data_IF_591025206489
#
_entry.id   IF_591025206489
#
_cell.length_a   1.000
_cell.length_b   1.000
_cell.length_c   1.000
_cell.angle_alpha   90.00
_cell.angle_beta   90.00
_cell.angle_gamma   90.00
#
_symmetry.space_group_name_H-M   'P 1'
#
loop_
_entity.id
_entity.type
_entity.pdbx_description
1 polymer ?
#
# COMPACT_ATOMS: atom_id res chain seq x y z
N UNK A 1 2.75 -16.30 27.11
CA UNK A 1 1.86 -14.62 27.09
C UNK A 1 2.38 -13.54 27.74
N UNK A 2 3.47 -13.72 28.94
CA UNK A 2 3.71 -12.91 29.78
C UNK A 2 5.01 -11.59 28.72
N UNK A 3 5.81 -11.71 27.82
CA UNK A 3 6.84 -11.04 27.36
C UNK A 3 6.58 -10.16 26.49
N UNK A 4 5.50 -10.03 25.89
CA UNK A 4 4.66 -9.31 25.14
C UNK A 4 3.76 -8.09 25.27
N UNK A 5 3.07 -8.44 26.57
CA UNK A 5 2.38 -6.83 27.40
C UNK A 5 3.79 -6.18 28.24
N UNK A 6 4.58 -6.45 28.17
CA UNK A 6 6.07 -5.85 28.63
C UNK A 6 6.58 -4.80 27.67
N UNK A 7 6.91 -5.40 25.98
CA UNK A 7 6.80 -4.91 25.15
C UNK A 7 6.24 -3.69 24.20
N UNK A 8 4.69 -3.92 24.53
CA UNK A 8 3.72 -2.81 24.46
C UNK A 8 3.04 -2.00 25.70
N UNK A 9 4.21 -2.19 26.68
CA UNK A 9 4.50 -1.08 27.84
C UNK A 9 5.11 -0.81 27.66
N UNK A 10 6.30 -0.93 27.38
CA UNK A 10 7.58 -0.46 26.61
C UNK A 10 7.53 0.66 25.93
N UNK A 11 6.56 0.64 24.48
CA UNK A 11 6.80 1.08 23.34
C UNK A 11 5.99 1.97 23.88
N UNK A 12 4.63 2.09 24.80
CA UNK A 12 3.27 3.36 24.76
C UNK A 12 3.53 4.49 25.10
N UNK A 13 4.51 4.67 25.76
CA UNK A 13 4.86 5.92 26.27
C UNK A 13 5.74 7.02 24.93
N UNK A 14 6.60 6.04 24.00
CA UNK A 14 7.09 6.32 22.96
C UNK A 14 6.14 6.75 21.73
N UNK A 15 5.41 5.57 21.76
CA UNK A 15 4.04 5.68 20.89
C UNK A 15 2.83 6.76 21.45
N UNK A 16 2.33 7.00 22.69
CA UNK A 16 2.13 8.68 22.74
C UNK A 16 2.82 9.69 21.97
N UNK A 17 4.04 10.11 22.39
CA UNK A 17 4.68 10.85 21.66
C UNK A 17 4.54 10.98 20.22
N UNK A 18 4.74 9.71 19.58
CA UNK A 18 4.82 9.65 17.82
C UNK A 18 3.28 9.67 17.51
N UNK A 19 2.04 9.10 17.99
CA UNK A 19 0.79 9.61 17.44
C UNK A 19 0.33 11.36 17.76
N UNK A 20 1.27 11.99 18.75
CA UNK A 20 1.18 13.45 18.97
C UNK A 20 1.92 14.46 17.87
N UNK A 21 2.90 13.81 17.20
CA UNK A 21 3.99 14.54 16.54
C UNK A 21 3.62 14.28 15.42
N UNK A 22 2.82 16.36 15.05
CA UNK A 22 2.42 16.27 13.59
C UNK A 22 3.78 17.08 13.36
N UNK A 23 4.59 16.61 12.43
CA UNK A 23 5.64 17.37 11.90
C UNK A 23 5.32 17.88 10.65
N UNK A 24 4.85 19.02 10.57
CA UNK A 24 5.15 19.93 9.17
C UNK A 24 6.18 20.58 8.90
N UNK A 25 6.44 19.99 7.91
CA UNK A 25 7.84 20.54 7.31
C UNK A 25 7.46 20.63 5.42
N UNK A 26 6.86 21.97 5.21
CA UNK A 26 6.63 22.15 3.95
C UNK A 26 8.20 22.55 3.12
N UNK A 27 9.00 21.43 2.88
CA UNK A 27 9.81 21.49 1.80
C UNK A 27 9.71 20.79 0.44
N UNK A 28 9.29 21.30 0.06
CA UNK A 28 8.84 20.94 -2.12
C UNK A 28 10.43 20.60 -2.39
N UNK A 29 11.02 19.84 -2.64
CA UNK A 29 12.54 19.94 -3.29
C UNK A 29 12.62 19.55 -4.50
N UNK A 30 12.51 20.34 -5.63
CA UNK A 30 11.89 20.77 -6.81
C UNK A 30 12.29 19.19 -7.96
N UNK A 31 12.76 18.51 -7.39
CA UNK A 31 13.91 17.20 -8.19
C UNK A 31 13.12 15.43 -8.42
N UNK A 32 12.13 15.23 -7.05
CA UNK A 32 11.09 14.62 -6.95
C UNK A 32 9.89 14.70 -8.09
N UNK A 33 9.95 14.35 -9.01
CA UNK A 33 9.01 14.09 -10.03
C UNK A 33 8.95 12.81 -10.55
N UNK A 34 8.00 12.12 -9.45
CA UNK A 34 7.63 10.55 -9.89
C UNK A 34 6.34 10.23 -9.15
N UNK A 35 5.22 10.55 -8.84
CA UNK A 35 3.91 9.63 -8.81
C UNK A 35 3.83 9.79 -7.00
N UNK A 36 5.29 9.01 -6.60
CA UNK A 36 5.04 9.26 -5.33
C UNK A 36 5.09 10.77 -4.76
N UNK A 37 5.37 11.94 -5.30
CA UNK A 37 4.49 13.56 -4.70
C UNK A 37 3.34 13.76 -4.99
N UNK A 38 2.31 12.72 -5.92
CA UNK A 38 1.71 13.33 -5.89
C UNK A 38 0.29 12.75 -4.95
N UNK A 39 0.87 11.67 -4.78
CA UNK A 39 -0.41 11.11 -3.97
C UNK A 39 -0.15 11.38 -2.12
N UNK A 40 1.16 11.89 -1.83
CA UNK A 40 1.30 12.77 -0.54
C UNK A 40 0.70 14.42 -0.76
N UNK A 41 0.29 14.96 -1.65
CA UNK A 41 -0.38 15.88 -2.38
C UNK A 41 -1.75 16.02 -2.62
N UNK A 42 -2.08 14.60 -2.55
CA UNK A 42 -4.10 14.55 -2.58
C UNK A 42 -4.39 14.66 -1.23
N UNK A 43 -4.01 14.03 -0.21
CA UNK A 43 -4.14 14.09 0.65
C UNK A 43 -4.42 15.31 1.45
N UNK A 44 -3.09 15.66 1.37
CA UNK A 44 -2.97 17.22 1.88
C UNK A 44 -4.12 18.54 0.90
N UNK A 45 -4.30 17.99 0.16
CA UNK A 45 -4.89 19.33 -0.78
C UNK A 45 -6.15 18.95 -0.47
N UNK A 46 -6.90 18.14 0.15
CA UNK A 46 -8.46 17.99 0.83
C UNK A 46 -8.14 18.62 2.12
N UNK A 47 -7.07 19.10 2.86
CA UNK A 47 -7.47 19.55 3.89
C UNK A 47 -6.84 21.37 4.06
N UNK A 48 -6.44 21.40 2.27
CA UNK A 48 -5.76 22.80 2.56
C UNK A 48 -6.48 23.62 1.99
N UNK A 49 -5.87 25.19 1.54
CA UNK A 49 -7.18 25.73 0.58
C UNK A 49 -7.63 25.45 -0.68
N UNK A 50 -8.07 26.18 -0.98
CA UNK A 50 -8.95 25.91 -2.82
C UNK A 50 -7.71 25.41 -3.92
N UNK A 51 -6.65 26.55 -3.38
CA UNK A 51 -5.75 26.48 -4.54
C UNK A 51 -5.13 24.75 -4.79
N UNK A 52 -4.75 24.08 -3.62
CA UNK A 52 -3.93 22.62 -3.83
C UNK A 52 -4.61 22.03 -4.29
N UNK A 53 -6.30 22.01 -3.70
CA UNK A 53 -7.27 21.35 -4.25
C UNK A 53 -7.61 21.30 -5.53
N UNK A 54 -7.55 22.61 -6.19
CA UNK A 54 -7.36 22.89 -7.96
C UNK A 54 -6.62 22.21 -8.60
N UNK A 55 -5.16 22.23 -7.99
CA UNK A 55 -3.75 21.95 -8.72
C UNK A 55 -3.81 19.90 -8.78
N UNK A 56 -4.50 19.45 -7.45
CA UNK A 56 -4.93 17.81 -7.80
C UNK A 56 -5.78 17.21 -8.50
N UNK A 57 -6.57 18.21 -8.71
CA UNK A 57 -7.98 18.38 -9.21
C UNK A 57 -7.59 17.95 -11.07
N UNK A 58 -6.49 19.23 -11.05
CA UNK A 58 -6.32 18.93 -12.72
C UNK A 58 -5.44 17.94 -12.85
N UNK A 59 -4.62 17.06 -12.29
CA UNK A 59 -3.93 15.95 -12.52
C UNK A 59 -4.55 14.77 -12.83
N UNK A 60 -5.78 14.90 -11.91
CA UNK A 60 -7.24 13.88 -12.38
C UNK A 60 -7.98 14.10 -13.74
N UNK A 61 -7.70 15.48 -14.40
CA UNK A 61 -8.39 15.72 -15.52
C UNK A 61 -7.15 14.96 -17.10
N UNK A 62 -6.44 15.47 -16.34
CA UNK A 62 -5.31 15.12 -17.42
C UNK A 62 -4.83 13.64 -17.64
N UNK A 63 -4.82 12.72 -16.35
CA UNK A 63 -5.34 11.25 -16.19
C UNK A 63 -6.42 10.93 -17.02
N UNK A 64 -7.72 11.35 -16.56
CA UNK A 64 -8.89 11.31 -17.43
C UNK A 64 -8.79 11.45 -18.65
N UNK A 65 -8.43 12.08 -19.34
CA UNK A 65 -7.94 12.35 -21.25
C UNK A 65 -7.43 11.41 -21.57
N UNK A 66 -6.62 10.98 -21.19
CA UNK A 66 -5.68 10.19 -21.82
C UNK A 66 -6.07 8.48 -21.43
N UNK A 67 -5.76 7.87 -22.83
CA UNK A 67 -6.17 6.67 -23.13
C UNK A 67 -4.93 6.32 -22.39
N UNK A 68 -5.66 4.88 -22.08
CA UNK A 68 -4.92 4.04 -21.23
C UNK A 68 -4.55 2.66 -21.39
N UNK A 69 -3.12 2.80 -21.94
CA UNK A 69 -2.47 1.10 -22.63
C UNK A 69 -3.23 -0.13 -21.48
N UNK A 70 -4.10 -0.69 -22.44
CA UNK A 70 -4.65 -2.02 -21.77
C UNK A 70 -5.11 -1.49 -20.69
N UNK A 71 -5.94 -0.82 -19.87
CA UNK A 71 -6.45 -0.46 -19.23
C UNK A 71 -5.52 0.01 -18.02
N UNK A 72 -4.27 0.55 -18.10
CA UNK A 72 -3.41 -0.08 -17.32
C UNK A 72 -2.31 1.74 -17.14
N UNK A 73 -2.21 1.80 -15.83
CA UNK A 73 -1.67 3.45 -16.23
C UNK A 73 -0.45 3.62 -15.82
N UNK A 74 0.78 4.04 -17.29
CA UNK A 74 2.19 3.91 -17.18
C UNK A 74 2.37 4.85 -16.05
N UNK A 75 3.97 4.31 -15.32
CA UNK A 75 4.44 5.14 -14.54
C UNK A 75 5.21 6.55 -14.28
N UNK A 76 4.97 6.40 -15.79
CA UNK A 76 5.84 7.84 -16.37
C UNK A 76 4.96 8.93 -16.90
N UNK A 77 4.47 10.21 -17.04
CA UNK A 77 3.96 10.98 -17.71
C UNK A 77 4.45 12.53 -18.01
N UNK A 78 5.13 13.07 -19.06
CA UNK A 78 5.56 13.69 -19.52
C UNK A 78 4.89 15.10 -18.88
N UNK A 79 5.33 16.08 -18.55
CA UNK A 79 4.99 17.15 -17.73
C UNK A 79 4.47 18.48 -18.65
N UNK A 80 5.50 18.54 -19.95
CA UNK A 80 5.15 19.56 -20.73
C UNK A 80 4.32 18.91 -21.83
N UNK A 81 4.24 17.93 -22.29
CA UNK A 81 3.16 17.35 -23.00
C UNK A 81 1.95 16.51 -22.69
N UNK A 82 1.90 16.61 -21.49
CA UNK A 82 1.00 15.65 -20.54
C UNK A 82 0.61 14.42 -21.23
N UNK A 83 1.93 13.62 -22.38
CA UNK A 83 1.15 12.67 -22.80
C UNK A 83 2.44 11.33 -21.75
N UNK A 84 2.04 9.97 -21.65
CA UNK A 84 2.48 8.96 -21.54
C UNK A 84 4.14 9.38 -22.33
N UNK A 85 4.77 8.39 -21.09
CA UNK A 85 6.29 8.69 -22.09
C UNK A 85 6.22 6.99 -21.75
N UNK A 86 7.13 6.02 -21.43
CA UNK A 86 7.32 4.43 -20.95
C UNK A 86 6.37 3.78 -20.60
N UNK A 87 5.82 2.45 -21.68
CA UNK A 87 4.56 2.11 -20.98
C UNK A 87 5.33 1.48 -20.32
N UNK A 88 5.62 1.28 -18.71
CA UNK A 88 6.19 0.60 -17.79
C UNK A 88 4.73 0.73 -16.54
N UNK A 89 4.61 -0.50 -16.03
CA UNK A 89 3.20 -0.34 -15.29
C UNK A 89 3.94 -1.04 -14.02
N UNK A 90 3.77 -0.90 -13.17
CA UNK A 90 4.07 -1.47 -11.53
C UNK A 90 2.73 -0.92 -10.67
N UNK A 91 2.54 -2.13 -9.79
CA UNK A 91 1.52 -1.57 -8.17
C UNK A 91 2.71 -1.62 -7.00
N UNK A 92 3.68 -1.97 -7.24
CA UNK A 92 4.96 -1.86 -6.09
C UNK A 92 5.47 -0.20 -6.86
N UNK A 93 6.72 0.27 -6.49
CA UNK A 93 7.51 1.28 -6.42
C UNK A 93 7.14 1.70 -8.04
N UNK A 94 7.20 3.17 -8.10
CA UNK A 94 6.59 4.41 -8.71
C UNK A 94 5.30 4.34 -9.49
N UNK A 95 4.42 3.27 -8.99
CA UNK A 95 2.76 3.24 -9.33
C UNK A 95 2.06 2.80 -7.80
N UNK A 96 2.73 2.18 -7.04
CA UNK A 96 1.88 1.83 -5.49
C UNK A 96 1.15 2.96 -5.31
N UNK A 97 0.91 4.09 -4.47
CA UNK A 97 0.67 4.52 -3.81
C UNK A 97 -0.60 5.91 -4.77
N UNK A 98 -0.31 6.14 -6.34
CA UNK A 98 -1.33 6.42 -7.02
C UNK A 98 -2.33 5.67 -6.55
N UNK A 99 -2.95 4.23 -6.74
CA UNK A 99 -3.81 3.58 -6.86
C UNK A 99 -4.29 3.45 -5.31
N UNK A 100 -3.68 3.57 -3.91
CA UNK A 100 -4.23 3.21 -3.04
C UNK A 100 -4.97 4.85 -2.76
N UNK A 101 -4.27 6.03 -3.28
CA UNK A 101 -5.10 7.19 -3.20
C UNK A 101 -6.17 7.52 -4.03
N UNK A 102 -6.64 6.65 -5.03
CA UNK A 102 -7.71 6.81 -5.60
C UNK A 102 -8.56 6.04 -4.82
N UNK A 103 -8.40 5.04 -3.92
CA UNK A 103 -9.60 4.48 -2.88
C UNK A 103 -9.08 5.16 -1.73
N UNK A 104 -8.40 5.66 -0.87
CA UNK A 104 -7.98 6.62 0.19
C UNK A 104 -9.21 7.88 0.35
N UNK A 105 -8.55 8.42 -1.56
CA UNK A 105 -9.44 10.14 -1.77
C UNK A 105 -11.10 10.11 -1.48
N UNK A 106 -11.61 8.37 -2.31
CA UNK A 106 -12.91 8.25 -2.53
C UNK A 106 -13.66 8.16 -0.48
N UNK A 107 -12.88 7.19 0.01
CA UNK A 107 -13.14 7.34 1.47
C UNK A 107 -12.75 8.15 2.19
N UNK A 108 -11.83 9.18 2.42
CA UNK A 108 -11.88 10.26 3.02
C UNK A 108 -12.65 11.34 2.58
N UNK A 109 -13.32 11.85 1.53
CA UNK A 109 -14.09 12.49 0.96
C UNK A 109 -15.72 12.13 1.66
N UNK A 110 -16.02 11.48 2.25
CA UNK A 110 -17.01 10.54 3.00
C UNK A 110 -17.68 10.29 2.30
N UNK A 111 -17.54 9.30 0.87
CA UNK A 111 -17.60 8.55 -0.07
C UNK A 111 -18.53 9.75 -1.23
N UNK A 112 -17.68 11.41 -1.27
CA UNK A 112 -18.58 12.17 -2.47
C UNK A 112 -17.68 12.22 -3.72
N UNK A 113 -16.29 11.88 -3.87
CA UNK A 113 -15.54 11.73 -4.51
C UNK A 113 -15.87 10.72 -5.68
N UNK A 114 -16.74 10.43 -6.47
CA UNK A 114 -17.29 9.28 -7.61
C UNK A 114 -16.50 9.15 -8.62
N UNK A 115 -15.60 10.13 -8.57
CA UNK A 115 -14.14 10.33 -9.85
C UNK A 115 -13.33 9.55 -9.36
N UNK A 116 -12.48 9.44 -8.12
CA UNK A 116 -11.80 8.66 -7.80
C UNK A 116 -12.18 7.14 -7.57
N UNK A 117 -13.36 7.05 -6.94
CA UNK A 117 -13.88 5.56 -6.47
C UNK A 117 -14.14 5.10 -8.25
N UNK A 118 -14.76 5.75 -9.02
CA UNK A 118 -14.56 4.96 -10.92
C UNK A 118 -13.17 4.65 -11.10
N UNK A 119 -12.23 5.97 -10.86
CA UNK A 119 -10.65 5.17 -11.70
C UNK A 119 -10.37 4.37 -10.54
N UNK A 120 -10.62 4.11 -9.26
CA UNK A 120 -9.94 2.97 -8.31
C UNK A 120 -10.37 1.81 -8.54
N UNK A 121 -11.68 1.39 -8.84
CA UNK A 121 -12.33 0.27 -8.91
C UNK A 121 -12.17 0.14 -11.21
N UNK A 122 -12.38 1.01 -11.72
CA UNK A 122 -11.33 0.60 -13.26
C UNK A 122 -9.88 0.39 -13.01
N UNK A 123 -9.09 0.79 -12.51
CA UNK A 123 -7.57 0.66 -12.30
C UNK A 123 -7.51 -1.29 -11.45
N UNK A 124 -8.16 -1.54 -10.74
CA UNK A 124 -8.20 -2.67 -10.05
C UNK A 124 -9.36 -3.92 -10.57
N UNK A 125 -9.98 -3.35 -11.76
CA UNK A 125 -10.76 -4.04 -12.18
C UNK A 125 -10.87 -5.78 -12.93
N UNK A 126 -11.69 -6.70 -11.75
CA UNK A 126 -11.52 -7.88 -12.27
C UNK A 126 -12.91 -7.96 -13.50
N UNK A 127 -12.62 -8.60 -14.91
CA UNK A 127 -13.43 -9.10 -15.69
C UNK A 127 -14.28 -10.31 -15.10
N UNK A 128 -15.21 -9.81 -14.35
CA UNK A 128 -16.01 -10.85 -14.28
C UNK A 128 -17.13 -11.06 -15.51
N UNK A 129 -16.60 -11.93 -16.27
CA UNK A 129 -17.38 -12.50 -17.60
C UNK A 129 -18.71 -12.06 -17.53
N UNK A 130 -19.32 -11.20 -18.44
CA UNK A 130 -20.63 -11.56 -18.68
C UNK A 130 -20.46 -13.11 -19.94
N UNK A 131 -20.38 -13.97 -19.02
CA UNK A 131 -20.35 -15.35 -20.17
C UNK A 131 -21.60 -16.12 -20.17
N UNK A 132 -22.19 -15.12 -19.94
CA UNK A 132 -23.68 -15.52 -20.42
C UNK A 132 -24.30 -14.36 -21.85
N UNK A 133 -23.75 -14.11 -21.87
CA UNK A 133 -23.74 -12.78 -23.41
C UNK A 133 -22.74 -12.95 -24.44
N UNK A 134 -22.89 -13.46 -25.36
CA UNK A 134 -22.02 -13.38 -26.51
C UNK A 134 -22.15 -12.18 -27.01
N UNK A 135 -21.29 -11.28 -26.17
CA UNK A 135 -21.29 -9.40 -26.51
C UNK A 135 -19.87 -9.53 -26.48
N UNK A 136 -18.67 -9.72 -27.19
CA UNK A 136 -17.57 -9.26 -27.50
C UNK A 136 -17.42 -7.43 -27.75
N UNK A 137 -17.72 -6.74 -26.47
CA UNK A 137 -17.47 -5.11 -26.98
C UNK A 137 -16.15 -5.12 -26.53
N UNK A 138 -16.03 -4.25 -28.11
CA UNK A 138 -14.52 -3.70 -28.46
C UNK A 138 -13.49 -2.83 -27.26
N UNK A 139 -14.18 -2.57 -26.16
CA UNK A 139 -13.95 -1.97 -24.73
C UNK A 139 -14.42 -2.47 -23.47
N UNK A 140 -13.37 -3.99 -23.78
CA UNK A 140 -13.26 -4.59 -22.45
C UNK A 140 -12.21 -4.06 -21.58
N UNK A 141 -11.76 -2.96 -21.01
CA UNK A 141 -10.63 -2.76 -20.42
C UNK A 141 -10.80 -3.26 -19.16
N UNK A 142 -9.70 -4.43 -19.32
CA UNK A 142 -8.72 -5.21 -19.00
C UNK A 142 -7.93 -4.46 -18.00
N UNK A 143 -7.46 -4.52 -16.95
CA UNK A 143 -6.37 -3.36 -15.89
C UNK A 143 -5.87 -4.46 -14.82
N UNK A 144 -5.76 -3.82 -13.48
CA UNK A 144 -4.53 -4.81 -12.65
C UNK A 144 -4.72 -6.11 -12.64
N UNK A 145 -6.00 -7.04 -12.52
CA UNK A 145 -6.21 -8.28 -12.14
C UNK A 145 -6.32 -8.96 -13.11
N UNK A 146 -6.53 -8.61 -14.84
CA UNK A 146 -6.18 -9.09 -15.88
C UNK A 146 -4.83 -9.16 -16.22
N UNK A 147 -4.32 -8.51 -16.02
CA UNK A 147 -2.72 -8.13 -16.42
C UNK A 147 -1.43 -8.29 -15.86
N UNK A 148 -1.71 -7.98 -14.37
CA UNK A 148 -0.55 -8.20 -13.17
C UNK A 148 -0.30 -9.22 -12.25
N UNK A 149 -2.09 -9.92 -11.96
CA UNK A 149 -2.26 -10.80 -11.02
C UNK A 149 -2.16 -12.02 -11.46
N UNK A 150 -0.94 -12.57 -11.27
CA UNK A 150 -0.57 -14.08 -11.67
C UNK A 150 -0.82 -15.02 -10.25
N UNK A 151 -0.91 -16.29 -10.62
CA UNK A 151 -1.13 -17.39 -9.67
C UNK A 151 0.57 -18.66 -10.05
N UNK A 152 1.70 -18.40 -9.00
CA UNK A 152 2.42 -19.36 -9.63
C UNK A 152 2.23 -21.32 -9.02
N UNK A 153 3.36 -21.56 -9.74
CA UNK A 153 3.01 -23.01 -9.58
C UNK A 153 2.15 -24.03 -8.70
N UNK A 154 3.03 -23.18 -7.31
CA UNK A 154 2.76 -23.76 -6.16
C UNK A 154 1.20 -23.11 -5.28
N UNK A 155 0.34 -22.17 -6.32
CA UNK A 155 -0.49 -21.47 -6.05
C UNK A 155 -0.48 -19.96 -5.58
N UNK A 156 0.15 -19.87 -5.14
CA UNK A 156 0.35 -17.80 -4.33
C UNK A 156 0.52 -17.02 -5.62
N UNK A 157 -0.30 -16.20 -5.28
CA UNK A 157 -1.09 -15.15 -5.39
C UNK A 157 -0.39 -14.32 -5.80
N UNK A 158 0.35 -13.30 -6.86
CA UNK A 158 1.39 -12.29 -7.10
C UNK A 158 1.00 -11.46 -8.03
N UNK A 159 0.99 -9.91 -7.80
CA UNK A 159 1.18 -8.75 -9.32
C UNK A 159 2.39 -8.93 -9.46
N UNK A 160 2.57 -9.16 -10.48
CA UNK A 160 4.17 -8.89 -11.54
C UNK A 160 3.94 -7.31 -12.51
N UNK A 161 5.46 -6.83 -12.52
CA UNK A 161 5.35 -6.01 -12.83
C UNK A 161 5.20 -6.01 -14.83
N UNK A 162 4.86 -4.74 -15.43
CA UNK A 162 4.92 -5.22 -17.02
C UNK A 162 5.51 -4.02 -17.45
N UNK A 163 5.99 -4.33 -18.71
CA UNK A 163 6.67 -3.87 -19.44
C UNK A 163 6.45 -3.63 -20.87
N UNK A 164 5.80 -2.93 -21.60
CA UNK A 164 6.16 -2.71 -22.98
C UNK A 164 5.29 -3.96 -23.30
N UNK A 165 4.28 -4.50 -22.60
CA UNK A 165 3.60 -5.96 -23.32
C UNK A 165 4.19 -7.47 -23.13
N UNK A 166 5.31 -7.37 -22.31
CA UNK A 166 5.81 -7.98 -21.29
C UNK A 166 5.63 -8.20 -19.91
N UNK A 167 5.65 -9.74 -19.13
CA UNK A 167 5.40 -9.55 -18.01
C UNK A 167 6.69 -9.97 -17.10
N UNK A 168 7.01 -9.25 -15.80
CA UNK A 168 8.71 -9.67 -15.00
C UNK A 168 7.82 -9.85 -14.02
N UNK A 169 8.04 -11.41 -14.01
CA UNK A 169 7.24 -12.30 -12.38
C UNK A 169 8.25 -12.27 -11.41
N UNK A 170 7.89 -10.53 -10.72
CA UNK A 170 8.92 -10.06 -9.92
C UNK A 170 7.46 -9.46 -8.95
N UNK A 171 7.30 -9.82 -7.77
CA UNK A 171 6.89 -8.37 -6.83
C UNK A 171 7.78 -8.16 -5.96
N UNK A 172 7.65 -6.61 -5.76
CA UNK A 172 8.56 -6.07 -4.70
C UNK A 172 7.74 -6.02 -3.52
N UNK A 173 8.51 -5.98 -1.94
CA UNK A 173 7.96 -5.44 -0.63
C UNK A 173 6.91 -4.02 -0.94
N UNK A 174 7.22 -3.05 -1.38
CA UNK A 174 6.49 -2.19 -1.49
C UNK A 174 4.81 -2.50 -2.25
N UNK A 175 4.92 -3.47 -3.34
CA UNK A 175 3.38 -4.17 -3.84
C UNK A 175 2.78 -5.02 -2.65
N UNK A 176 3.14 -5.23 -1.94
CA UNK A 176 2.45 -5.66 -0.61
C UNK A 176 1.58 -5.42 0.45
N UNK A 177 1.42 -3.52 0.04
CA UNK A 177 0.21 -2.79 0.21
C UNK A 177 -0.87 -2.87 0.05
N UNK A 178 -0.85 -3.45 -1.12
CA UNK A 178 -1.89 -3.59 -2.52
C UNK A 178 -2.90 -4.66 -1.80
N UNK A 179 -2.59 -5.74 -0.58
CA UNK A 179 -3.80 -6.59 0.15
C UNK A 179 -4.43 -5.71 1.40
N UNK A 180 -3.76 -4.64 1.78
CA UNK A 180 -4.26 -4.04 2.69
C UNK A 180 -5.19 -2.98 1.86
N UNK A 181 -4.86 -2.41 0.47
CA UNK A 181 -5.39 -1.73 -0.23
C UNK A 181 -6.65 -2.59 -1.03
N UNK A 182 -6.85 -3.61 -1.40
CA UNK A 182 -7.88 -4.75 -1.71
C UNK A 182 -9.26 -4.92 -0.64
N UNK A 183 -8.44 -5.31 0.39
CA UNK A 183 -9.40 -5.58 1.62
C UNK A 183 -10.53 -4.00 2.09
N UNK A 184 -9.44 -2.98 2.14
CA UNK A 184 -10.00 -1.62 2.48
C UNK A 184 -11.31 -1.37 1.33
N UNK A 185 -10.65 -1.59 0.33
CA UNK A 185 -12.01 -1.34 -1.22
C UNK A 185 -13.15 -2.43 -0.72
N UNK A 186 -12.91 -3.49 -0.48
CA UNK A 186 -13.84 -4.56 -0.48
C UNK A 186 -15.58 -3.86 -0.16
N UNK A 187 -16.18 -3.08 0.82
CA UNK A 187 -16.96 -2.74 1.25
C UNK A 187 -17.63 -2.09 0.20
N UNK A 188 -16.78 -1.22 -0.57
CA UNK A 188 -17.47 -0.02 -1.42
C UNK A 188 -17.65 -0.80 -2.74
N UNK A 189 -17.16 -1.78 -3.20
CA UNK A 189 -16.99 -2.38 -4.48
C UNK A 189 -18.60 -2.97 -4.75
N UNK A 190 -17.96 -2.97 -6.85
CA UNK A 190 -19.27 -2.98 -7.21
C UNK A 190 -20.50 -4.48 -6.54
N UNK A 191 -21.76 -4.52 -6.52
CA UNK A 191 -22.06 -5.50 -6.30
C UNK A 191 -22.06 -6.88 -7.14
N UNK A 192 -21.74 -7.56 -5.30
CA UNK A 192 -21.46 -9.32 -5.63
C UNK A 192 -19.35 -8.97 -5.62
N UNK A 193 -19.07 -8.33 -5.07
CA UNK A 193 -17.38 -8.35 -5.96
C UNK A 193 -16.66 -8.26 -4.24
N UNK A 194 -17.57 -7.55 -2.67
CA UNK A 194 -16.96 -7.78 -2.03
C UNK A 194 -16.00 -8.88 -1.20
N UNK A 195 -16.68 -10.11 -1.44
CA UNK A 195 -16.13 -11.24 -0.97
C UNK A 195 -14.81 -11.78 -1.97
N UNK A 196 -14.62 -11.37 -3.49
CA UNK A 196 -13.81 -11.29 -4.21
C UNK A 196 -12.66 -10.21 -3.95
N UNK A 197 -12.67 -8.81 -3.13
CA UNK A 197 -11.45 -8.35 -3.22
C UNK A 197 -11.12 -8.43 -1.83
N UNK A 198 -11.90 -9.42 -0.58
CA UNK A 198 -11.02 -9.50 0.48
C UNK A 198 -10.66 -10.89 0.39
N UNK A 199 -10.70 -11.35 -0.46
CA UNK A 199 -10.31 -12.80 -0.75
C UNK A 199 -8.89 -12.49 -1.33
N UNK A 200 -8.67 -11.87 -2.41
CA UNK A 200 -7.61 -10.69 -3.35
C UNK A 200 -6.23 -10.78 -1.84
N UNK A 201 -7.24 -9.82 -1.49
CA UNK A 201 -6.29 -9.00 -0.05
C UNK A 201 -6.10 -10.15 0.40
N UNK A 202 -6.22 -11.19 0.69
CA UNK A 202 -5.83 -12.41 1.75
C UNK A 202 -5.13 -13.52 0.85
N UNK A 203 -5.10 -13.15 -0.19
CA UNK A 203 -3.84 -14.28 -1.46
C UNK A 203 -2.74 -13.38 -1.34
N UNK A 204 -3.29 -12.12 -1.29
CA UNK A 204 -1.93 -11.25 -1.48
C UNK A 204 -0.85 -11.37 0.09
N UNK A 205 -1.73 -11.06 0.48
CA UNK A 205 -1.16 -11.06 2.54
C UNK A 205 -0.51 -12.59 2.79
N UNK A 206 -0.72 -13.84 2.11
CA UNK A 206 -0.42 -14.46 2.22
C UNK A 206 0.78 -14.54 1.48
N UNK A 207 0.74 -14.27 0.35
CA UNK A 207 2.66 -14.67 -0.74
C UNK A 207 3.32 -13.52 -0.09
N UNK A 208 2.44 -12.41 0.84
CA UNK A 208 3.76 -11.77 1.32
C UNK A 208 4.46 -12.17 2.59
N UNK A 209 3.13 -13.12 3.19
CA UNK A 209 3.80 -13.88 4.55
C UNK A 209 4.74 -14.71 4.04
N UNK A 210 4.72 -15.28 2.54
CA UNK A 210 5.32 -16.00 2.44
C UNK A 210 6.93 -15.89 1.80
N UNK A 211 7.05 -14.50 1.82
CA UNK A 211 8.42 -14.43 1.49
C UNK A 211 9.14 -13.80 2.23
N UNK A 212 8.20 -13.26 3.79
CA UNK A 212 8.95 -13.32 4.80
C UNK A 212 9.39 -14.82 5.21
N UNK A 213 8.30 -15.87 5.36
CA UNK A 213 8.67 -17.11 6.40
C UNK A 213 10.20 -18.03 5.30
N UNK A 214 9.92 -18.04 3.76
CA UNK A 214 10.92 -18.28 3.05
C UNK A 214 12.53 -17.76 3.29
N UNK A 215 12.56 -16.58 4.11
CA UNK A 215 14.27 -16.03 4.67
C UNK A 215 14.26 -16.39 5.95
N UNK A 216 16.01 -16.32 6.21
CA UNK A 216 16.79 -16.96 7.18
C UNK A 216 15.95 -16.17 8.33
N UNK A 217 15.95 -14.62 8.78
CA UNK A 217 15.78 -13.65 8.93
C UNK A 217 14.22 -13.52 9.64
N UNK A 218 13.92 -14.05 8.91
CA UNK A 218 11.84 -14.14 8.84
C UNK A 218 11.29 -12.54 8.68
N UNK A 219 12.17 -12.00 7.95
CA UNK A 219 11.84 -10.52 6.89
C UNK A 219 12.51 -10.34 5.70
N UNK A 220 11.38 -10.33 5.03
CA UNK A 220 11.01 -10.62 3.64
C UNK A 220 11.84 -9.53 2.68
N UNK A 221 12.60 -9.58 1.58
CA UNK A 221 13.46 -8.73 0.63
C UNK A 221 12.75 -7.79 0.08
N UNK A 222 13.49 -7.09 -0.20
CA UNK A 222 12.95 -5.85 -1.53
C UNK A 222 11.88 -6.34 -2.12
N UNK A 223 12.88 -7.23 -3.50
CA UNK A 223 12.09 -8.19 -4.27
C UNK A 223 12.01 -9.61 -3.94
N UNK A 224 10.89 -10.21 -4.46
CA UNK A 224 10.76 -11.74 -4.78
C UNK A 224 10.25 -12.34 -5.92
N UNK A 225 10.71 -13.81 -6.72
CA UNK A 225 10.66 -13.72 -8.01
C UNK A 225 9.50 -15.12 -8.09
N UNK A 226 8.97 -15.13 -8.86
CA UNK A 226 7.81 -16.71 -9.47
C UNK A 226 8.06 -16.88 -10.79
N UNK A 227 9.55 -17.13 -10.79
CA UNK A 227 10.09 -17.83 -12.17
C UNK A 227 11.68 -18.30 -11.65
N UNK A 228 12.16 -18.89 -12.95
CA UNK A 228 13.44 -19.57 -12.90
C UNK A 228 13.35 -20.93 -11.80
N UNK A 229 12.38 -21.23 -11.07
CA UNK A 229 12.47 -22.50 -10.39
C UNK A 229 12.53 -21.86 -9.19
N UNK A 230 12.51 -20.55 -8.98
CA UNK A 230 11.89 -20.03 -7.45
C UNK A 230 10.59 -19.79 -7.00
N UNK A 231 10.53 -19.39 -5.97
CA UNK A 231 9.08 -18.50 -5.46
C UNK A 231 9.27 -17.74 -4.58
N UNK A 232 8.71 -16.88 -4.49
CA UNK A 232 9.01 -15.84 -2.88
C UNK A 232 9.99 -15.41 -2.51
N UNK A 233 11.06 -15.67 -2.94
CA UNK A 233 12.00 -15.63 -2.84
C UNK A 233 13.08 -14.66 -3.64
N UNK A 234 14.64 -13.80 -3.02
CA UNK A 234 14.91 -12.82 -4.51
C UNK A 234 16.08 -13.93 -4.76
N UNK A 235 16.41 -13.23 -5.83
CA UNK A 235 17.55 -14.21 -6.60
C UNK A 235 19.11 -13.00 -6.91
N UNK A 236 18.73 -11.75 -6.67
CA UNK A 236 19.58 -10.85 -6.84
C UNK A 236 19.91 -9.99 -5.75
N UNK A 237 21.24 -9.86 -5.48
CA UNK A 237 22.06 -9.91 -4.31
C UNK A 237 21.29 -8.06 -3.84
N UNK A 238 21.26 -7.36 -4.67
CA UNK A 238 21.26 -6.32 -4.49
C UNK A 238 19.49 -5.98 -4.30
N UNK A 239 18.85 -7.20 -4.31
CA UNK A 239 17.27 -7.01 -4.23
C UNK A 239 16.98 -7.75 -2.50
N UNK A 240 18.24 -8.47 -1.82
CA UNK A 240 17.74 -9.16 -0.57
C UNK A 240 17.80 -8.63 0.49
N UNK A 241 17.63 -7.26 0.65
CA UNK A 241 17.65 -6.52 1.31
C UNK A 241 16.52 -6.15 2.14
N UNK A 242 16.69 -5.86 3.19
CA UNK A 242 15.53 -5.70 4.27
C UNK A 242 15.61 -4.15 4.99
N UNK A 243 14.78 -3.30 4.64
CA UNK A 243 15.18 -1.39 5.27
C UNK A 243 14.42 -1.18 6.58
N UNK A 244 13.33 -2.26 7.26
CA UNK A 244 12.58 -1.86 8.07
C UNK A 244 11.39 -1.34 7.59
N UNK A 245 10.71 -1.51 6.25
CA UNK A 245 9.45 -1.25 5.66
C UNK A 245 8.32 -1.66 6.34
N UNK A 246 7.23 -0.94 6.05
CA UNK A 246 5.85 -1.47 6.65
C UNK A 246 4.75 -1.97 6.24
N UNK A 247 4.86 -2.04 4.48
CA UNK A 247 3.75 -2.49 3.91
C UNK A 247 2.93 -3.88 4.19
N UNK A 248 4.24 -5.14 4.73
CA UNK A 248 3.50 -6.32 4.94
C UNK A 248 2.89 -6.47 6.24
N UNK A 249 3.30 -5.45 7.12
CA UNK A 249 2.25 -5.02 8.16
C UNK A 249 0.90 -4.30 7.96
N UNK A 250 1.09 -3.56 7.31
CA UNK A 250 0.22 -2.71 7.01
C UNK A 250 -1.19 -3.39 6.36
N UNK A 251 -1.01 -4.40 5.40
CA UNK A 251 -1.75 -5.06 5.31
C UNK A 251 -2.20 -6.15 6.14
N UNK A 252 -1.33 -6.82 7.31
CA UNK A 252 -2.07 -7.19 8.49
C UNK A 252 -2.88 -6.52 8.82
N UNK A 253 -2.34 -5.13 9.29
CA UNK A 253 -3.63 -4.54 10.26
C UNK A 253 -4.80 -4.56 9.37
N UNK A 254 -4.66 -4.33 8.35
CA UNK A 254 -6.41 -4.04 7.67
C UNK A 254 -7.00 -5.42 7.08
N UNK A 255 -5.89 -6.36 7.12
CA UNK A 255 -6.69 -7.79 7.15
C UNK A 255 -6.95 -8.43 8.66
N UNK A 256 -6.17 -8.36 9.79
CA UNK A 256 -6.86 -8.05 10.99
C UNK A 256 -7.95 -7.52 11.39
N UNK A 257 -7.96 -6.37 11.55
CA UNK A 257 -9.12 -5.26 11.56
C UNK A 257 -10.93 -5.55 10.65
N UNK A 258 -10.74 -6.04 9.15
CA UNK A 258 -11.63 -6.40 8.18
C UNK A 258 -12.33 -7.56 8.91
N UNK A 259 -11.36 -8.64 8.92
CA UNK A 259 -11.56 -10.23 9.04
C UNK A 259 -11.49 -10.73 10.42
N UNK A 260 -10.37 -10.05 11.68
CA UNK A 260 -10.18 -10.66 12.82
C UNK A 260 -10.08 -12.21 13.11
N UNK A 261 -9.52 -13.00 11.67
CA UNK A 261 -8.62 -13.68 11.53
C UNK A 261 -7.03 -14.06 12.37
N UNK A 262 -7.57 -14.65 13.13
CA UNK A 262 -6.00 -14.66 14.29
C UNK A 262 -4.85 -14.54 13.51
N UNK A 263 -5.09 -15.11 12.43
CA UNK A 263 -3.27 -15.57 11.57
C UNK A 263 -2.71 -14.53 11.67
N UNK A 264 -3.49 -13.13 11.16
CA UNK A 264 -2.70 -11.85 10.75
C UNK A 264 -1.69 -11.35 12.17
N UNK A 265 -2.90 -11.80 13.34
CA UNK A 265 -1.78 -10.77 15.08
C UNK A 265 -0.91 -12.04 14.96
N UNK A 266 -0.92 -13.50 14.31
CA UNK A 266 0.01 -14.19 14.53
C UNK A 266 1.31 -14.09 13.73
N UNK A 267 1.33 -14.18 12.43
CA UNK A 267 2.40 -13.40 11.35
C UNK A 267 3.02 -11.76 12.18
N UNK A 268 1.86 -10.59 12.89
CA UNK A 268 2.71 -9.92 12.76
C UNK A 268 3.00 -10.06 13.94
N UNK A 269 3.46 -11.20 14.77
CA UNK A 269 4.36 -11.25 15.88
C UNK A 269 5.22 -11.52 15.17
N UNK A 270 5.80 -12.50 14.37
CA UNK A 270 6.76 -13.44 14.46
C UNK A 270 7.39 -12.14 13.08
N UNK A 271 6.42 -11.31 12.46
CA UNK A 271 7.86 -9.70 12.25
C UNK A 271 8.16 -9.42 13.69
N UNK A 272 7.77 -9.19 14.28
CA UNK A 272 7.88 -8.58 16.13
C UNK A 272 9.28 -9.29 15.93
N UNK A 273 9.10 -10.48 16.74
CA UNK A 273 10.20 -11.37 16.86
C UNK A 273 11.37 -11.39 15.97
N UNK A 274 11.15 -11.23 14.69
CA UNK A 274 12.61 -11.24 13.60
C UNK A 274 12.92 -9.67 14.01
N UNK A 275 12.15 -8.71 14.00
CA UNK A 275 12.87 -7.41 14.13
C UNK A 275 13.53 -7.26 15.45
N UNK A 276 13.17 -7.83 16.53
CA UNK A 276 13.95 -8.12 17.54
C UNK A 276 15.17 -8.53 17.53
N UNK A 277 15.08 -9.85 16.88
CA UNK A 277 16.39 -10.67 17.23
C UNK A 277 17.34 -10.31 15.54
N UNK A 278 16.76 -9.77 15.01
CA UNK A 278 17.85 -9.08 13.56
C UNK A 278 17.90 -7.72 13.34
N UNK A 279 17.07 -6.54 13.38
CA UNK A 279 17.28 -5.53 13.14
C UNK A 279 17.97 -4.65 14.79
N UNK A 280 17.65 -4.81 15.82
CA UNK A 280 17.49 -4.00 16.65
C UNK A 280 19.58 -4.31 17.28
N UNK A 281 19.30 -2.81 17.89
CA UNK A 281 21.24 -2.68 17.97
C UNK A 281 20.97 -1.92 19.37
N UNK A 282 21.94 -1.50 19.62
CA UNK A 282 22.39 -1.02 21.08
C UNK A 282 21.70 0.28 20.96
N UNK A 283 21.49 1.35 19.73
CA UNK A 283 20.92 2.95 19.58
C UNK A 283 19.96 2.54 18.66
N UNK A 284 19.21 2.03 18.43
CA UNK A 284 17.51 2.24 17.79
C UNK A 284 17.66 0.30 17.14
N UNK A 285 17.02 0.69 15.98
CA UNK A 285 17.41 -0.48 14.84
C UNK A 285 18.18 -0.34 13.13
N UNK A 286 18.56 -1.20 12.88
CA UNK A 286 18.92 -1.17 11.29
C UNK A 286 18.53 -1.86 10.81
N UNK A 287 18.47 -1.24 9.07
CA UNK A 287 18.08 -2.35 7.64
C UNK A 287 19.25 -3.65 7.94
N UNK A 288 18.90 -4.40 7.26
CA UNK A 288 19.51 -5.60 6.69
C UNK A 288 19.90 -6.10 4.88
N UNK A 289 21.42 -6.32 4.94
CA UNK A 289 21.92 -6.27 3.45
C UNK A 289 21.09 -7.15 2.64
N UNK A 290 21.21 -8.45 3.81
CA UNK A 290 20.76 -9.56 3.17
C UNK A 290 19.94 -10.55 4.08
N UNK A 291 18.42 -10.56 3.91
CA UNK A 291 17.70 -11.80 5.02
C UNK A 291 18.25 -13.06 4.88
N UNK A 292 18.65 -13.73 4.07
CA UNK A 292 18.93 -15.09 3.85
C UNK A 292 20.15 -15.54 4.61
N UNK A 293 21.07 -14.54 5.18
CA UNK A 293 22.54 -14.67 5.92
C UNK A 293 22.16 -15.49 7.18
N UNK A 294 22.85 -16.27 8.32
CA UNK A 294 22.43 -16.31 9.26
C UNK A 294 23.47 -15.22 10.24
N UNK A 295 24.21 -14.38 9.41
CA UNK A 295 24.87 -13.45 10.72
C UNK A 295 24.24 -12.00 9.73
N UNK A 296 23.96 -11.29 10.82
CA UNK A 296 23.43 -9.98 9.95
C UNK A 296 24.54 -9.35 9.37
N UNK A 297 24.23 -8.40 8.72
CA UNK A 297 24.68 -7.19 7.36
C UNK A 297 23.89 -5.79 7.77
N UNK A 298 24.12 -5.34 8.53
CA UNK A 298 23.39 -3.54 8.91
C UNK A 298 23.57 -3.17 7.87
N UNK A 299 22.81 -2.33 7.24
CA UNK A 299 22.53 -0.92 6.27
C UNK A 299 23.39 0.61 7.48
N UNK A 300 22.94 0.37 8.66
CA UNK A 300 23.43 1.32 9.27
C UNK A 300 22.27 3.13 9.39
N UNK A 301 21.21 2.35 9.20
CA UNK A 301 20.05 3.91 8.84
C UNK A 301 18.85 2.74 9.51
N UNK A 302 18.57 3.64 10.73
CA UNK A 302 17.05 3.77 10.72
C UNK A 302 16.24 4.73 10.07
N UNK A 303 15.21 4.18 9.28
CA UNK A 303 14.59 5.07 8.25
C UNK A 303 12.94 5.52 8.96
N UNK A 304 12.76 6.73 9.05
CA UNK A 304 11.94 7.45 9.65
C UNK A 304 10.40 6.79 9.47
N UNK A 305 9.99 6.03 8.54
CA UNK A 305 8.79 5.46 8.36
C UNK A 305 8.93 3.94 9.39
N UNK A 306 10.02 3.34 9.51
CA UNK A 306 9.84 2.48 11.13
C UNK A 306 9.05 2.99 11.85
N UNK A 307 9.41 4.18 12.44
CA UNK A 307 8.49 4.80 13.57
C UNK A 307 7.91 5.45 13.44
N UNK A 308 7.03 6.08 11.98
CA UNK A 308 5.26 6.20 11.40
C UNK A 308 5.14 5.47 11.32
N UNK A 309 5.34 4.07 10.38
CA UNK A 309 4.21 3.30 9.64
C UNK A 309 4.77 1.82 10.54
N UNK A 310 5.73 1.11 10.63
CA UNK A 310 5.79 -0.44 10.86
C UNK A 310 5.83 -0.72 12.44
N UNK A 311 6.11 0.31 13.38
CA UNK A 311 5.24 0.28 14.55
C UNK A 311 4.59 0.61 14.66
N UNK A 312 3.67 2.13 14.45
CA UNK A 312 2.40 1.95 14.51
C UNK A 312 1.43 1.32 14.14
N UNK A 313 1.18 0.58 12.89
CA UNK A 313 0.56 -0.72 12.93
C UNK A 313 0.98 -1.73 13.00
N UNK A 314 1.98 -1.92 13.80
CA UNK A 314 2.09 -3.39 14.85
C UNK A 314 1.13 -2.88 15.82
N UNK A 315 1.10 -1.84 16.38
CA UNK A 315 1.01 -1.57 17.53
C UNK A 315 -0.81 -1.25 17.80
N UNK A 316 -1.48 -0.94 16.34
CA UNK A 316 -2.66 -0.83 15.93
C UNK A 316 -3.14 -2.57 15.71
N UNK A 317 -2.84 -3.68 15.54
CA UNK A 317 -2.59 -4.71 15.18
C UNK A 317 -2.92 -5.66 16.61
N UNK A 318 -2.46 -5.09 17.60
CA UNK A 318 -2.43 -5.68 19.03
C UNK A 318 -3.05 -4.97 19.95
N UNK A 319 -3.67 -3.42 19.09
CA UNK A 319 -5.05 -2.86 20.18
C UNK A 319 -6.26 -3.26 19.49
N UNK A 320 -6.78 -2.74 20.12
CA UNK A 320 -8.52 -3.18 19.88
C UNK A 320 -9.21 -1.92 19.22
N UNK A 321 -10.00 -1.87 18.14
CA UNK A 321 -10.73 -1.29 17.07
C UNK A 321 -11.25 0.48 17.14
N UNK A 322 -11.62 -0.08 18.11
CA UNK A 322 -11.93 1.72 18.84
C UNK A 322 -10.67 2.52 18.76
N UNK A 323 -9.43 2.10 18.96
CA UNK A 323 -7.93 3.17 19.10
C UNK A 323 -8.10 3.18 16.99
N UNK A 324 -7.88 4.58 17.11
CA UNK A 324 -8.50 5.53 15.49
C UNK A 324 -8.99 4.04 14.57
N UNK A 325 -10.32 4.25 15.01
CA UNK A 325 -11.29 3.58 13.94
C UNK A 325 -11.38 4.08 12.52
N UNK A 326 -11.16 2.76 11.63
CA UNK A 326 -11.09 2.66 9.96
C UNK A 326 -12.06 3.95 9.75
N UNK A 327 -13.47 3.80 10.33
CA UNK A 327 -14.74 4.54 9.99
C UNK A 327 -14.40 5.94 9.70
N UNK A 328 -13.76 6.62 10.57
CA UNK A 328 -13.02 7.81 11.23
C UNK A 328 -12.04 8.60 10.37
N UNK A 329 -10.55 7.73 10.29
CA UNK A 329 -9.72 7.86 9.85
C UNK A 329 -9.01 7.03 8.47
N UNK A 330 -8.98 7.81 7.64
CA UNK A 330 -7.92 7.56 6.94
C UNK A 330 -6.51 7.92 6.70
N UNK A 331 -5.38 6.43 6.73
CA UNK A 331 -4.09 6.72 6.64
C UNK A 331 -3.39 7.10 5.42
N UNK A 332 -2.86 8.24 5.81
CA UNK A 332 -1.82 8.31 4.17
C UNK A 332 -1.09 7.41 3.95
N UNK A 333 0.05 7.47 3.10
CA UNK A 333 0.79 6.61 2.18
C UNK A 333 2.07 6.30 3.55
N UNK A 334 2.05 7.17 4.29
CA UNK A 334 3.30 7.04 5.76
C UNK A 334 2.84 7.10 6.70
N UNK A 335 1.61 6.40 6.79
CA UNK A 335 0.69 6.09 8.21
C UNK A 335 0.29 7.34 8.93
N UNK A 336 0.19 8.14 8.69
CA UNK A 336 -0.40 9.66 9.46
C UNK A 336 -1.85 9.38 8.69
N UNK A 337 -2.10 10.12 10.19
CA UNK A 337 -4.10 9.80 9.85
C UNK A 337 -4.13 11.48 9.65
N UNK A 338 -5.58 10.98 8.53
CA UNK A 338 -6.22 11.88 8.22
C UNK A 338 -7.68 11.49 8.65
N UNK A 339 -8.64 13.03 8.74
CA UNK A 339 -9.62 12.44 9.17
C UNK A 339 -10.81 12.55 8.03
N UNK A 340 -11.68 11.75 8.39
CA UNK A 340 -12.81 11.49 6.87
C UNK A 340 -13.55 13.17 7.36
N UNK A 341 -13.56 14.22 5.72
CA UNK A 341 -14.32 15.27 5.90
C UNK A 341 -15.94 15.16 5.64
N UNK A 342 -16.58 14.75 6.76
CA UNK A 342 -18.26 14.77 6.31
C UNK A 342 -18.81 16.52 6.18
N UNK A 343 -19.42 16.45 5.28
CA UNK A 343 -20.14 17.72 5.12
C UNK A 343 -20.58 18.64 6.39
N UNK A 344 -20.41 18.48 7.00
CA UNK A 344 -21.04 19.40 8.23
C UNK A 344 -19.48 19.87 8.74
N UNK A 345 -18.40 19.64 8.07
CA UNK A 345 -17.28 20.53 8.82
C UNK A 345 -17.30 21.67 7.94
N UNK A 346 -17.72 21.57 6.65
CA UNK A 346 -18.04 22.59 5.41
C UNK A 346 -19.07 23.52 5.76
N UNK A 347 -19.60 23.14 6.93
CA UNK A 347 -20.82 24.21 6.99
C UNK A 347 -20.46 24.89 8.56
N UNK A 348 -19.80 24.57 9.34
CA UNK A 348 -18.82 25.13 10.51
C UNK A 348 -18.22 26.32 9.96
N UNK A 349 -16.91 26.35 8.95
CA UNK A 349 -16.46 27.22 8.49
C UNK A 349 -16.26 28.23 7.71
N UNK A 350 -18.00 27.92 7.40
CA UNK A 350 -18.95 29.28 5.81
C UNK A 350 -20.31 30.05 7.38
N UNK A 351 -20.09 29.95 8.32
CA UNK A 351 -20.78 30.38 9.64
C UNK A 351 -20.13 31.37 10.38
N UNK A 352 -19.06 31.17 10.45
CA UNK A 352 -17.80 32.00 10.81
C UNK A 352 -17.29 32.94 10.27
N UNK A 353 -17.72 33.82 8.80
CA UNK A 353 -17.63 34.32 7.75
C UNK A 353 -19.00 34.86 7.57
#
# INVERSE_FOLDING_TARGET
MGCGKELLRLMQPFMKFVAGSISFHPTVNPSFHGTHSNSVLEGLAYLSDSLHLKQVMNIRRVLNNLEKPQGLYPNYLNPSSGQWAQYHVSVGGLGDSFYEYLLKSWLMSDKTDLEAKKMYFDAVKYKFERRLQNIKSKYDFQAIETHLIRKSSNGLTYIAEWKGGLLEHKMGHLTCFAGGMFALGAHDAPKGLTEHYLQLGTEIARTCHESYNRTFMKLGPEAFRFDGGVEAIATRQNEKYYILRPEVVETYMYMWRLTHDPKYRKWAWEVVEALENHCRLKGGYSGLRDVYLSRESYDDVQQSFFLAETLKYLYLIFSDDDLLPLKHWIFNTEAHLLPVLSNNIKKAEVNDQ
#
